data_IF_536633937180
#
_entry.id   IF_536633937180
#
_cell.length_a   1.000
_cell.length_b   1.000
_cell.length_c   1.000
_cell.angle_alpha   90.00
_cell.angle_beta   90.00
_cell.angle_gamma   90.00
#
_symmetry.space_group_name_H-M   'P 1'
#
loop_
_entity.id
_entity.type
_entity.pdbx_description
1 polymer ?
#
# COMPACT_ATOMS: atom_id res chain seq x y z
N UNK A 1 -8.87 -9.73 -14.23
CA UNK A 1 -8.46 -8.78 -15.03
C UNK A 1 -6.70 -8.69 -15.73
N UNK A 2 -6.94 -8.47 -16.84
CA UNK A 2 -5.39 -8.73 -17.92
C UNK A 2 -4.80 -7.41 -17.75
N UNK A 3 -2.95 -7.92 -17.51
CA UNK A 3 -2.45 -6.64 -17.01
C UNK A 3 -2.26 -6.10 -15.91
N UNK A 4 -3.08 -7.10 -14.87
CA UNK A 4 -2.80 -6.36 -13.26
C UNK A 4 -1.62 -7.42 -12.87
N UNK A 5 -0.71 -6.34 -11.99
CA UNK A 5 0.65 -7.40 -11.69
C UNK A 5 0.69 -6.51 -10.12
N UNK A 6 0.79 -7.68 -9.66
CA UNK A 6 1.34 -6.88 -7.95
C UNK A 6 2.15 -7.08 -7.67
N UNK A 7 2.80 -6.00 -7.26
CA UNK A 7 4.59 -5.94 -6.73
C UNK A 7 4.75 -5.79 -5.04
N UNK A 8 5.53 -6.22 -4.50
CA UNK A 8 6.00 -6.11 -3.48
C UNK A 8 6.65 -4.32 -3.57
N UNK A 9 6.68 -3.83 -2.86
CA UNK A 9 7.42 -2.28 -3.00
C UNK A 9 8.50 -2.50 -2.40
N UNK A 10 10.05 -2.03 -3.26
CA UNK A 10 11.17 -1.51 -2.29
C UNK A 10 10.97 0.20 -2.30
N UNK A 11 10.91 -0.22 -0.83
CA UNK A 11 10.79 1.38 -0.60
C UNK A 11 12.05 2.73 -1.00
N UNK A 12 12.61 2.01 -1.46
CA UNK A 12 14.35 2.74 -1.77
C UNK A 12 14.45 2.70 -3.25
N UNK A 13 13.41 2.43 -3.96
CA UNK A 13 13.53 2.23 -5.39
C UNK A 13 12.77 3.45 -5.61
N UNK A 14 13.51 4.11 -6.50
CA UNK A 14 12.46 5.71 -7.04
C UNK A 14 11.23 6.11 -7.13
N UNK A 15 10.72 4.73 -8.44
CA UNK A 15 9.62 4.20 -9.30
C UNK A 15 8.90 3.94 -8.16
N UNK A 16 8.96 3.06 -6.79
CA UNK A 16 8.07 2.26 -6.43
C UNK A 16 7.46 3.83 -5.31
N UNK A 17 8.54 4.33 -4.83
CA UNK A 17 8.54 5.38 -3.60
C UNK A 17 7.31 6.23 -4.00
N UNK A 18 7.62 6.77 -5.55
CA UNK A 18 6.80 8.17 -6.55
C UNK A 18 5.23 7.31 -6.26
N UNK A 19 5.11 6.15 -6.92
CA UNK A 19 4.17 5.64 -6.71
C UNK A 19 3.73 5.46 -5.65
N UNK A 20 3.83 5.32 -4.34
CA UNK A 20 3.60 4.55 -3.08
C UNK A 20 2.40 5.84 -2.51
N UNK A 21 3.54 7.32 -2.77
CA UNK A 21 3.15 8.48 -2.21
C UNK A 21 1.92 8.96 -2.95
N UNK A 22 1.98 9.17 -4.39
CA UNK A 22 0.68 9.20 -4.95
C UNK A 22 -0.26 8.39 -4.94
N UNK A 23 -0.62 6.92 -4.00
CA UNK A 23 -1.49 6.61 -4.08
C UNK A 23 -2.23 6.89 -2.65
N UNK A 24 -1.40 7.08 -1.89
CA UNK A 24 -1.23 7.30 -0.46
C UNK A 24 -2.10 8.51 -0.60
N UNK A 25 -1.75 9.77 -0.90
CA UNK A 25 -2.28 11.07 -0.87
C UNK A 25 -3.42 11.10 -1.86
N UNK A 26 -3.59 10.27 -2.73
CA UNK A 26 -5.17 10.11 -3.57
C UNK A 26 -5.85 9.58 -2.74
N UNK A 27 -5.71 8.60 -1.63
CA UNK A 27 -6.64 8.20 -0.35
C UNK A 27 -6.50 9.16 0.37
N UNK A 28 -5.59 9.83 0.97
CA UNK A 28 -5.98 10.81 1.81
C UNK A 28 -7.09 12.25 1.20
N UNK A 29 -6.69 12.47 0.01
CA UNK A 29 -7.85 13.28 -0.63
C UNK A 29 -8.90 12.73 -0.79
N UNK A 30 -9.50 11.43 -0.50
CA UNK A 30 -10.99 11.26 -0.93
C UNK A 30 -11.80 11.44 0.48
N UNK A 31 -12.92 11.65 0.49
CA UNK A 31 -13.39 11.71 1.49
C UNK A 31 -13.46 10.69 2.23
N UNK A 32 -13.57 9.77 2.19
CA UNK A 32 -13.07 8.26 3.13
C UNK A 32 -11.85 8.49 3.44
N UNK A 33 -11.02 9.06 3.13
CA UNK A 33 -9.05 8.88 3.34
C UNK A 33 -8.69 10.20 4.50
N UNK A 34 -9.99 11.16 4.76
CA UNK A 34 -9.98 12.53 5.31
C UNK A 34 -10.48 13.67 4.90
N UNK A 35 -10.32 13.71 3.24
CA UNK A 35 -10.74 14.32 2.55
C UNK A 35 -9.24 15.60 2.19
N UNK A 36 -7.97 15.64 2.72
CA UNK A 36 -6.85 16.31 2.85
C UNK A 36 -5.73 15.73 2.46
N UNK A 37 -4.81 16.11 1.63
CA UNK A 37 -3.88 15.67 1.31
C UNK A 37 -2.76 15.66 2.43
N UNK A 38 -2.02 14.87 1.62
CA UNK A 38 -0.84 14.75 2.97
C UNK A 38 0.07 15.97 2.83
N UNK A 39 0.42 16.05 3.90
CA UNK A 39 1.69 17.46 4.07
C UNK A 39 3.19 17.02 3.49
N UNK A 40 3.52 17.58 2.88
CA UNK A 40 5.08 17.81 1.99
C UNK A 40 5.72 16.91 2.64
N UNK A 41 6.13 17.81 3.78
CA UNK A 41 7.35 16.99 4.93
C UNK A 41 6.85 15.72 5.32
N UNK A 42 6.01 15.19 5.19
CA UNK A 42 5.53 13.74 5.81
C UNK A 42 6.65 12.97 4.40
N UNK A 43 5.48 12.96 3.37
CA UNK A 43 5.85 12.62 2.50
C UNK A 43 6.98 12.65 1.88
N UNK A 44 7.95 13.84 2.33
CA UNK A 44 9.59 13.67 1.71
C UNK A 44 9.91 12.42 2.45
N UNK A 45 9.57 12.39 3.93
CA UNK A 45 10.28 10.83 4.76
C UNK A 45 9.34 9.56 4.84
N UNK A 46 8.31 9.34 4.09
CA UNK A 46 7.83 8.61 4.02
C UNK A 46 8.37 7.24 3.59
N UNK A 47 8.93 6.76 2.91
CA UNK A 47 9.86 5.64 2.20
C UNK A 47 10.74 5.48 2.93
N UNK A 48 11.65 6.38 3.24
CA UNK A 48 12.91 6.32 3.81
C UNK A 48 12.83 5.75 5.00
N UNK A 49 11.54 6.12 6.18
CA UNK A 49 11.63 5.93 6.75
C UNK A 49 10.80 4.53 7.33
N UNK A 50 9.58 4.15 6.53
CA UNK A 50 9.07 2.43 6.20
C UNK A 50 10.52 1.54 5.63
N UNK A 51 11.31 2.16 4.67
CA UNK A 51 12.59 0.88 4.34
C UNK A 51 13.69 0.54 5.84
N UNK A 52 13.21 1.46 7.09
CA UNK A 52 13.94 1.36 8.26
C UNK A 52 12.95 0.74 9.38
N UNK A 53 11.62 0.39 9.18
CA UNK A 53 10.40 -0.41 9.88
C UNK A 53 10.92 -1.86 9.72
N UNK A 54 11.35 -2.61 10.73
CA UNK A 54 10.94 -4.25 10.43
C UNK A 54 9.65 -4.50 9.90
N UNK A 55 9.50 -5.50 9.25
CA UNK A 55 8.04 -5.76 9.31
C UNK A 55 7.14 -4.94 8.20
N UNK A 56 7.30 -3.90 8.12
CA UNK A 56 6.80 -3.21 6.89
C UNK A 56 6.63 -3.97 5.50
N UNK A 57 5.53 -4.27 5.09
CA UNK A 57 5.59 -4.87 3.78
C UNK A 57 4.27 -3.90 3.25
N UNK A 58 4.77 -3.62 1.52
CA UNK A 58 3.59 -2.92 1.03
C UNK A 58 3.56 -3.40 -0.38
N UNK A 59 1.97 -3.41 -1.17
CA UNK A 59 2.35 -3.91 -2.41
C UNK A 59 1.78 -3.04 -3.48
N UNK A 60 1.74 -2.52 -4.34
CA UNK A 60 1.65 -2.15 -5.57
C UNK A 60 0.83 -2.63 -6.66
N UNK A 61 -0.57 -2.44 -6.56
CA UNK A 61 -1.15 -2.76 -8.04
C UNK A 61 -0.38 -2.42 -9.57
N UNK A 62 -0.36 -3.02 -10.30
CA UNK A 62 -0.17 -1.90 -11.46
C UNK A 62 -0.90 -2.46 -12.61
N UNK A 63 -1.71 -1.52 -13.41
CA UNK A 63 -2.47 -2.00 -14.59
C UNK A 63 -1.71 -1.14 -15.66
N UNK A 64 -1.00 -1.47 -16.79
CA UNK A 64 -0.02 -1.28 -17.46
C UNK A 64 0.80 -0.37 -17.28
N UNK A 65 1.59 -0.57 -16.62
CA UNK A 65 2.53 0.29 -15.93
C UNK A 65 2.27 1.33 -15.38
N UNK A 66 0.72 1.52 -14.72
CA UNK A 66 0.33 2.68 -14.11
C UNK A 66 -0.07 2.46 -12.78
N UNK A 67 0.10 2.64 -11.48
CA UNK A 67 0.14 2.25 -10.34
C UNK A 67 -1.95 3.03 -9.91
N UNK A 68 -2.31 1.61 -9.41
CA UNK A 68 -4.11 1.61 -9.40
C UNK A 68 -4.72 1.48 -7.87
N UNK A 69 -3.62 0.99 -7.24
CA UNK A 69 -3.86 0.68 -6.40
C UNK A 69 -2.91 0.28 -4.90
N UNK A 70 -3.10 0.46 -4.01
CA UNK A 70 -1.87 0.02 -2.62
C UNK A 70 -2.31 -0.57 -1.13
N UNK A 71 -1.65 -1.27 -0.95
CA UNK A 71 -2.19 -2.17 0.33
C UNK A 71 -0.56 -1.96 1.22
N UNK A 72 -0.84 -1.12 2.82
CA UNK A 72 0.25 -0.91 3.53
C UNK A 72 0.40 -2.26 4.37
N UNK A 73 1.20 -2.85 4.76
CA UNK A 73 1.02 -3.43 6.36
C UNK A 73 1.90 -3.52 6.83
N UNK A 74 1.73 -3.84 8.28
CA UNK A 74 3.01 -3.75 9.22
C UNK A 74 2.89 -4.71 10.38
N UNK A 75 3.51 -5.89 10.57
CA UNK A 75 3.66 -6.93 11.11
C UNK A 75 3.42 -6.93 12.70
N UNK A 76 2.47 -7.39 13.26
CA UNK A 76 2.50 -7.14 14.91
C UNK A 76 2.63 -8.54 15.47
N UNK A 77 1.79 -9.04 16.66
CA UNK A 77 1.84 -9.88 17.62
C UNK A 77 0.45 -10.17 18.07
N UNK A 78 0.36 -11.79 17.33
CA UNK A 78 -1.04 -12.41 18.30
C UNK A 78 -0.72 -12.51 19.62
N UNK A 79 -0.75 -12.23 21.10
CA UNK A 79 -0.65 -12.52 22.27
C UNK A 79 -1.56 -13.95 22.59
N UNK A 80 -2.74 -14.21 22.06
CA UNK A 80 -3.94 -15.15 22.13
C UNK A 80 -3.22 -16.13 21.54
N UNK A 81 -2.57 -16.38 20.12
CA UNK A 81 -2.07 -17.80 19.45
C UNK A 81 -0.60 -17.31 19.51
N UNK A 82 0.17 -16.69 20.22
CA UNK A 82 1.80 -16.26 20.42
C UNK A 82 2.48 -16.87 18.90
N UNK A 83 1.89 -15.53 18.13
CA UNK A 83 2.35 -15.70 16.50
C UNK A 83 2.07 -14.60 15.95
N UNK A 84 3.24 -14.17 15.17
CA UNK A 84 3.43 -12.72 14.51
C UNK A 84 2.17 -12.93 13.62
N UNK A 85 1.21 -12.10 13.09
CA UNK A 85 0.39 -11.77 11.97
C UNK A 85 1.03 -10.42 11.65
N UNK A 86 -0.03 -10.25 10.39
CA UNK A 86 0.19 -9.01 9.50
C UNK A 86 -1.15 -8.40 9.30
N UNK A 87 -0.99 -7.17 9.93
CA UNK A 87 -1.63 -5.89 9.86
C UNK A 87 -1.96 -5.22 8.61
N UNK A 88 -3.24 -4.57 8.08
CA UNK A 88 -3.48 -4.12 7.01
C UNK A 88 -3.80 -2.62 7.55
N UNK A 89 -2.83 -1.86 7.46
CA UNK A 89 -2.94 -0.26 7.82
C UNK A 89 -3.64 0.52 7.04
N UNK A 90 -3.31 0.29 5.47
CA UNK A 90 -4.02 1.33 4.87
C UNK A 90 -4.42 0.16 3.31
N UNK A 91 -5.38 0.14 2.74
CA UNK A 91 -5.83 -0.79 1.04
C UNK A 91 -6.50 0.67 0.96
N UNK A 92 -6.10 0.64 -0.08
CA UNK A 92 -6.43 2.01 -1.31
C UNK A 92 -6.42 1.93 -2.68
N UNK A 93 -7.47 1.77 -3.70
CA UNK A 93 -7.57 1.76 -5.04
C UNK A 93 -8.42 2.89 -5.46
N UNK A 94 -7.71 3.63 -6.90
CA UNK A 94 -7.96 5.05 -7.81
C UNK A 94 -9.33 4.45 -7.79
N UNK A 95 -10.34 5.61 -7.32
CA UNK A 95 -11.76 5.73 -7.83
C UNK A 95 -11.94 5.23 -9.52
N UNK A 96 -11.35 5.66 -9.99
CA UNK A 96 -11.54 4.45 -11.50
C UNK A 96 -11.47 3.31 -11.62
N UNK A 97 -10.63 2.55 -10.61
CA UNK A 97 -10.60 1.21 -10.77
C UNK A 97 -11.06 0.03 -9.40
N UNK A 98 -11.95 0.93 -8.60
CA UNK A 98 -13.07 0.30 -8.18
C UNK A 98 -13.80 -0.54 -7.99
N UNK A 99 -13.86 -1.48 -7.83
CA UNK A 99 -14.80 -2.87 -8.21
C UNK A 99 -14.43 -3.98 -9.16
N UNK A 100 -12.95 -3.53 -9.78
CA UNK A 100 -12.34 -4.47 -10.60
C UNK A 100 -11.88 -5.33 -9.96
N UNK A 101 -12.04 -5.69 -8.53
CA UNK A 101 -10.77 -6.88 -7.77
C UNK A 101 -9.89 -6.72 -7.61
N UNK A 102 -9.24 -4.93 -7.51
CA UNK A 102 -8.13 -4.56 -7.13
C UNK A 102 -7.69 -4.81 -6.17
N UNK A 103 -8.76 -4.49 -4.98
CA UNK A 103 -8.44 -4.34 -3.27
C UNK A 103 -8.70 -6.04 -3.08
N UNK A 104 -9.04 -6.91 -4.13
CA UNK A 104 -8.96 -8.36 -3.63
C UNK A 104 -7.96 -8.78 -3.70
N UNK A 105 -7.57 -8.60 -4.65
CA UNK A 105 -6.10 -9.17 -5.55
C UNK A 105 -4.58 -8.38 -4.34
N UNK A 106 -4.64 -7.31 -4.29
CA UNK A 106 -4.04 -6.41 -3.19
C UNK A 106 -3.81 -7.38 -1.40
N UNK A 107 -5.45 -8.01 -1.35
CA UNK A 107 -5.08 -8.98 0.10
C UNK A 107 -4.69 -9.84 0.13
N UNK A 108 -5.15 -10.25 -1.42
CA UNK A 108 -4.21 -11.79 -1.40
C UNK A 108 -3.16 -12.06 -1.88
N UNK A 109 -1.95 -10.85 -2.29
CA UNK A 109 -0.69 -10.46 -1.93
C UNK A 109 -0.34 -10.61 -0.53
N UNK A 110 -0.96 -9.96 0.26
CA UNK A 110 -0.67 -9.59 1.50
C UNK A 110 -0.84 -10.91 2.63
N UNK A 111 -1.91 -11.84 2.17
CA UNK A 111 -1.93 -13.18 2.67
C UNK A 111 -0.99 -14.15 2.30
N UNK A 112 -0.76 -14.30 0.99
CA UNK A 112 0.79 -15.13 0.49
C UNK A 112 1.53 -14.61 1.29
N UNK A 113 1.97 -13.70 1.69
CA UNK A 113 3.39 -12.78 2.07
C UNK A 113 3.36 -13.06 4.11
N UNK A 114 2.13 -13.26 4.42
CA UNK A 114 2.09 -13.38 5.79
C UNK A 114 2.68 -14.85 6.42
#
# INVERSE_FOLDING_TARGET
MSGLQINRVDYLNAQDAQALVFLLDAYAQDPMGGGEALQPENTARLCSDMAHIAGAASFIAWLEAKPVGLINCFEGYSTFKAKPLLNVHDIAVLSGHRGQGVGQALLKAAEDYA
#
